data_IF_558923700212
#
_entry.id   IF_558923700212
#
_cell.length_a   1.000
_cell.length_b   1.000
_cell.length_c   1.000
_cell.angle_alpha   90.00
_cell.angle_beta   90.00
_cell.angle_gamma   90.00
#
_symmetry.space_group_name_H-M   'P 1'
#
loop_
_entity.id
_entity.type
_entity.pdbx_description
1 polymer ?
#
# COMPACT_ATOMS: atom_id res chain seq x y z
N UNK A 1 -15.43 18.87 -42.36
CA UNK A 1 -14.82 18.52 -40.82
C UNK A 1 -13.58 19.16 -40.49
N UNK A 2 -14.17 20.66 -39.23
CA UNK A 2 -12.79 20.84 -38.46
C UNK A 2 -12.15 19.64 -38.11
N UNK A 3 -11.59 19.70 -37.68
CA UNK A 3 -10.17 18.85 -37.20
C UNK A 3 -9.72 20.13 -35.87
N UNK A 4 -10.94 20.25 -34.74
CA UNK A 4 -10.16 21.14 -33.64
C UNK A 4 -8.58 20.24 -33.28
N UNK A 5 -7.98 21.40 -33.53
CA UNK A 5 -6.51 21.36 -32.62
C UNK A 5 -6.31 22.01 -30.88
N UNK A 6 -6.70 20.87 -30.59
CA UNK A 6 -6.71 20.94 -29.38
C UNK A 6 -5.28 21.66 -28.96
N UNK A 7 -5.16 22.06 -28.39
CA UNK A 7 -3.68 23.31 -28.22
C UNK A 7 -2.60 22.23 -26.92
N UNK A 8 -1.68 21.86 -27.22
CA UNK A 8 -0.60 20.95 -26.34
C UNK A 8 -1.11 21.69 -24.80
N UNK A 9 -1.31 23.02 -24.67
CA UNK A 9 -1.60 23.75 -23.39
C UNK A 9 -2.60 23.10 -22.61
N UNK A 10 -3.83 22.56 -23.75
CA UNK A 10 -4.95 22.09 -22.57
C UNK A 10 -4.64 20.61 -22.07
N UNK A 11 -3.86 19.63 -22.96
CA UNK A 11 -3.63 18.53 -22.52
C UNK A 11 -2.71 18.22 -20.84
N UNK A 12 -1.87 19.00 -20.95
CA UNK A 12 -0.79 19.38 -19.86
C UNK A 12 -1.72 20.13 -18.46
N UNK A 13 -3.15 21.14 -18.75
CA UNK A 13 -4.14 21.35 -17.94
C UNK A 13 -4.44 20.07 -17.49
N UNK A 14 -5.14 19.36 -18.36
CA UNK A 14 -6.04 18.35 -18.10
C UNK A 14 -5.15 17.00 -17.12
N UNK A 15 -4.07 16.87 -17.46
CA UNK A 15 -2.68 16.19 -16.52
C UNK A 15 -2.88 16.37 -15.02
N UNK A 16 -2.33 18.10 -15.33
CA UNK A 16 -2.24 18.66 -13.85
C UNK A 16 -3.40 18.34 -12.37
N UNK A 17 -4.94 18.58 -13.71
CA UNK A 17 -6.16 18.26 -12.78
C UNK A 17 -5.99 16.70 -12.09
N UNK A 18 -5.85 15.43 -13.27
CA UNK A 18 -5.79 14.25 -13.29
C UNK A 18 -4.72 13.83 -11.61
N UNK A 19 -3.90 14.68 -11.70
CA UNK A 19 -2.84 14.57 -10.80
C UNK A 19 -3.01 15.32 -9.42
N UNK A 20 -3.79 16.36 -9.59
CA UNK A 20 -4.12 16.99 -8.12
C UNK A 20 -5.69 17.46 -7.99
N UNK A 21 -6.66 16.49 -8.59
CA UNK A 21 -8.01 16.94 -8.36
C UNK A 21 -8.13 18.42 -8.61
N UNK A 22 -8.03 19.35 -9.54
CA UNK A 22 -8.17 20.63 -9.05
C UNK A 22 -9.13 21.02 -10.15
N UNK A 23 -9.79 21.70 -10.20
CA UNK A 23 -10.93 22.06 -10.84
C UNK A 23 -11.03 23.22 -12.13
N UNK A 24 -11.58 23.20 -13.02
CA UNK A 24 -11.25 24.13 -14.19
C UNK A 24 -10.95 24.99 -13.88
N UNK A 25 -11.69 26.10 -13.34
CA UNK A 25 -11.74 27.46 -12.84
C UNK A 25 -10.73 28.08 -11.98
N UNK A 26 -9.76 26.67 -11.41
CA UNK A 26 -8.54 26.75 -10.65
C UNK A 26 -7.20 27.11 -11.11
N UNK A 27 -7.33 26.85 -12.54
CA UNK A 27 -6.09 26.77 -12.99
C UNK A 27 -5.80 27.57 -14.10
N UNK A 28 -6.94 28.73 -13.97
CA UNK A 28 -6.89 29.78 -14.61
C UNK A 28 -6.29 30.70 -13.98
N UNK A 29 -6.26 30.77 -12.64
CA UNK A 29 -5.38 31.69 -11.95
C UNK A 29 -3.64 31.51 -11.72
N UNK A 30 -3.58 30.23 -11.40
CA UNK A 30 -1.85 29.83 -11.47
C UNK A 30 -1.14 30.03 -12.69
N UNK A 31 -0.81 31.55 -13.13
CA UNK A 31 0.30 31.21 -14.17
C UNK A 31 0.32 30.60 -15.63
N UNK A 32 1.33 31.40 -16.17
CA UNK A 32 1.81 30.59 -17.22
C UNK A 32 2.88 29.48 -17.45
N UNK A 33 2.93 28.43 -17.62
CA UNK A 33 3.81 27.30 -17.19
C UNK A 33 4.63 27.16 -18.67
N UNK A 34 6.39 27.44 -18.42
CA UNK A 34 6.84 26.81 -19.01
C UNK A 34 7.24 25.10 -19.44
N UNK A 35 7.45 24.94 -20.72
CA UNK A 35 7.07 23.99 -21.27
C UNK A 35 8.56 23.32 -20.66
N UNK A 36 8.60 21.98 -20.09
CA UNK A 36 9.68 21.07 -19.29
C UNK A 36 9.68 21.48 -17.78
N UNK A 37 8.55 21.90 -17.19
CA UNK A 37 8.53 22.00 -15.93
C UNK A 37 7.45 20.78 -15.06
N UNK A 38 7.61 20.65 -14.04
CA UNK A 38 6.77 19.55 -13.51
C UNK A 38 5.70 19.92 -12.80
N UNK A 39 4.31 19.89 -13.93
CA UNK A 39 3.25 19.88 -13.13
C UNK A 39 2.81 20.22 -11.57
N UNK A 40 3.30 19.10 -11.39
CA UNK A 40 3.57 18.88 -9.80
C UNK A 40 4.99 19.37 -8.93
N UNK A 41 5.03 20.36 -8.62
CA UNK A 41 6.14 20.30 -8.04
C UNK A 41 6.79 19.06 -6.68
N UNK A 42 8.04 18.84 -6.74
CA UNK A 42 8.57 18.32 -5.07
C UNK A 42 8.54 19.11 -3.84
N UNK A 43 8.73 18.84 -2.90
CA UNK A 43 8.99 19.75 -1.78
C UNK A 43 10.83 20.07 -1.93
N UNK A 44 11.03 21.19 -2.01
CA UNK A 44 12.41 21.00 -2.25
C UNK A 44 13.34 21.39 -0.50
N UNK A 45 12.23 21.41 0.45
CA UNK A 45 12.65 21.50 1.63
C UNK A 45 12.72 20.29 2.38
N UNK A 46 13.85 19.30 3.00
CA UNK A 46 13.80 18.20 3.47
C UNK A 46 12.86 17.52 4.66
N UNK A 47 12.62 19.03 5.32
CA UNK A 47 11.81 18.98 6.46
C UNK A 47 10.43 19.35 5.94
N UNK A 48 9.44 19.40 5.17
CA UNK A 48 8.71 19.70 4.00
C UNK A 48 8.51 18.25 3.68
N UNK A 49 9.46 17.86 2.71
CA UNK A 49 9.25 16.11 2.22
C UNK A 49 8.77 15.18 3.91
N UNK A 50 9.42 15.49 4.53
CA UNK A 50 9.44 14.51 6.06
C UNK A 50 7.99 14.43 6.50
N UNK A 51 7.50 15.80 6.60
CA UNK A 51 6.03 16.20 7.30
C UNK A 51 5.02 15.69 5.71
N UNK A 52 5.20 15.55 4.98
CA UNK A 52 4.43 15.40 3.79
C UNK A 52 4.69 13.94 3.57
N UNK A 53 5.67 13.07 3.73
CA UNK A 53 5.80 11.44 3.80
C UNK A 53 4.83 10.49 4.95
N UNK A 54 5.22 11.79 5.98
CA UNK A 54 4.56 11.10 7.34
C UNK A 54 2.84 11.43 7.48
N UNK A 55 2.57 12.38 6.74
CA UNK A 55 1.13 12.31 6.39
C UNK A 55 0.47 11.54 5.25
N UNK A 56 1.33 11.22 3.99
CA UNK A 56 1.12 10.18 3.57
C UNK A 56 0.74 9.12 3.96
N UNK A 57 1.49 8.38 5.03
CA UNK A 57 1.18 7.42 5.31
C UNK A 57 0.14 7.09 6.34
N UNK A 58 -0.45 8.51 6.92
CA UNK A 58 -1.03 8.59 8.63
C UNK A 58 -2.30 8.49 7.65
N UNK A 59 -2.57 9.36 6.31
CA UNK A 59 -4.17 9.09 5.59
C UNK A 59 -3.75 7.85 5.05
N UNK A 60 -2.93 6.95 4.44
CA UNK A 60 -3.07 5.29 4.06
C UNK A 60 -3.41 4.48 5.63
N UNK A 61 -3.21 5.37 6.73
CA UNK A 61 -3.53 4.14 7.97
C UNK A 61 -4.77 4.67 8.03
N UNK A 62 -5.51 5.65 8.28
CA UNK A 62 -6.38 5.95 8.42
C UNK A 62 -7.64 5.40 7.54
N UNK A 63 -6.95 5.43 6.35
CA UNK A 63 -8.25 4.39 5.11
C UNK A 63 -8.40 2.95 5.85
N UNK A 64 -7.12 2.25 5.74
CA UNK A 64 -7.01 0.78 6.42
C UNK A 64 -7.74 0.75 7.97
N UNK A 65 -8.22 1.97 8.65
CA UNK A 65 -8.55 1.64 9.91
C UNK A 65 -10.22 2.27 9.38
N UNK A 66 -10.58 2.65 8.58
CA UNK A 66 -11.90 2.78 7.90
C UNK A 66 -12.63 1.10 7.32
N UNK A 67 -11.48 0.71 6.41
CA UNK A 67 -11.60 -0.18 5.88
C UNK A 67 -11.74 -1.48 7.07
N UNK A 68 -11.02 -0.86 8.07
CA UNK A 68 -11.23 -2.27 8.77
C UNK A 68 -12.18 -2.42 9.78
N UNK A 69 -13.22 -1.21 10.13
CA UNK A 69 -14.49 -1.09 10.78
C UNK A 69 -16.02 -1.32 9.61
N UNK A 70 -14.98 -2.26 8.37
CA UNK A 70 -16.51 -1.98 7.10
C UNK A 70 -17.22 -1.04 6.54
N UNK A 71 -16.61 0.03 6.71
CA UNK A 71 -16.71 1.57 5.73
C UNK A 71 -16.28 1.48 4.43
N UNK A 72 -17.40 1.48 3.45
CA UNK A 72 -17.39 1.26 2.18
C UNK A 72 -16.18 2.70 1.70
N UNK A 73 -15.34 3.19 1.39
CA UNK A 73 -14.24 4.06 1.47
C UNK A 73 -13.62 4.41 0.56
N UNK A 74 -13.51 4.59 -0.54
CA UNK A 74 -12.66 4.63 -1.82
C UNK A 74 -11.32 5.98 -1.22
N UNK A 75 -10.43 6.03 -1.84
CA UNK A 75 -8.83 6.58 -1.32
C UNK A 75 -9.14 8.30 -1.55
N UNK A 76 -10.12 8.30 -2.68
CA UNK A 76 -10.26 9.61 -2.80
C UNK A 76 -11.65 10.47 -2.07
N UNK A 77 -12.26 9.25 -1.51
CA UNK A 77 -13.15 9.73 -0.40
C UNK A 77 -12.96 10.07 0.83
N UNK A 78 -11.11 10.45 1.21
CA UNK A 78 -10.62 10.52 2.50
C UNK A 78 -9.71 12.02 1.86
N UNK A 79 -8.69 12.17 0.67
CA UNK A 79 -8.18 13.07 0.19
C UNK A 79 -8.68 13.48 -1.11
N UNK A 80 -9.65 14.34 -1.13
CA UNK A 80 -10.04 14.49 -2.73
C UNK A 80 -9.20 15.66 -3.38
N UNK A 81 -8.25 16.02 -3.21
CA UNK A 81 -7.91 17.29 -3.80
C UNK A 81 -6.41 17.56 -2.74
N UNK A 82 -5.20 17.64 -3.59
CA UNK A 82 -3.86 18.04 -3.34
C UNK A 82 -3.03 19.20 -3.90
N UNK A 83 -3.15 20.92 -3.46
CA UNK A 83 -3.06 21.43 -3.62
C UNK A 83 -1.35 21.80 -3.63
N UNK A 84 0.10 21.54 -4.37
CA UNK A 84 1.26 22.05 -4.48
C UNK A 84 1.63 23.62 -4.40
N UNK A 85 1.92 24.41 -4.10
CA UNK A 85 2.32 25.67 -4.31
C UNK A 85 3.55 26.40 -3.41
N UNK A 86 4.25 26.06 -4.02
CA UNK A 86 5.75 27.33 -3.46
C UNK A 86 6.09 26.96 -2.22
N UNK A 87 6.21 25.72 -2.10
CA UNK A 87 6.59 24.77 -0.62
C UNK A 87 5.66 24.42 0.27
N UNK A 88 4.59 24.64 0.06
CA UNK A 88 3.31 24.66 0.92
C UNK A 88 2.61 23.22 0.14
N UNK A 89 1.57 22.32 1.04
CA UNK A 89 0.80 21.54 0.03
C UNK A 89 -0.30 21.80 1.24
N UNK A 90 -1.29 21.79 0.51
CA UNK A 90 -2.85 21.43 1.27
C UNK A 90 -3.55 20.61 0.72
N UNK A 91 -4.14 20.32 1.60
CA UNK A 91 -5.06 18.90 1.34
C UNK A 91 -6.68 19.13 1.72
N UNK A 92 -7.62 19.04 0.50
CA UNK A 92 -8.69 18.60 0.94
C UNK A 92 -9.48 17.32 1.27
N UNK A 93 -9.13 17.35 2.57
CA UNK A 93 -10.13 16.04 3.11
C UNK A 93 -11.59 16.27 3.06
N UNK A 94 -12.44 14.90 3.32
CA UNK A 94 -13.26 14.72 3.58
C UNK A 94 -14.15 14.82 4.68
N UNK A 95 -15.22 16.02 4.94
CA UNK A 95 -15.83 16.29 6.12
C UNK A 95 -15.72 14.91 7.01
N UNK A 96 -16.45 13.46 6.59
CA UNK A 96 -16.61 11.97 6.94
C UNK A 96 -15.50 11.30 7.13
N UNK A 97 -14.44 11.53 6.86
CA UNK A 97 -12.92 11.04 6.55
C UNK A 97 -11.64 11.93 8.00
N UNK A 98 -12.16 13.11 8.05
CA UNK A 98 -11.30 14.27 8.92
C UNK A 98 -10.94 13.60 10.40
N UNK A 99 -12.18 13.02 10.80
CA UNK A 99 -11.79 12.45 12.43
C UNK A 99 -10.55 11.47 12.05
N UNK A 100 -11.08 10.62 11.67
CA UNK A 100 -10.01 9.37 10.61
C UNK A 100 -8.11 9.71 10.33
N UNK A 101 -8.47 11.06 9.76
CA UNK A 101 -7.30 11.69 9.64
C UNK A 101 -6.74 12.32 10.79
N UNK A 102 -7.54 13.21 11.27
CA UNK A 102 -6.70 13.83 12.26
C UNK A 102 -6.05 12.79 13.33
N UNK A 103 -6.90 11.29 13.82
CA UNK A 103 -6.67 10.46 14.79
C UNK A 103 -4.98 9.72 14.32
N UNK A 104 -4.41 9.60 13.13
CA UNK A 104 -3.57 9.07 12.86
C UNK A 104 -2.94 10.12 12.78
N UNK A 105 -2.27 11.38 12.40
CA UNK A 105 -1.65 12.64 12.20
C UNK A 105 -1.47 13.29 13.52
N UNK A 106 -2.50 13.60 14.37
CA UNK A 106 -2.15 13.94 16.41
C UNK A 106 -1.04 13.41 16.96
N UNK A 107 -0.05 13.49 17.21
CA UNK A 107 0.60 12.95 18.33
C UNK A 107 0.20 12.86 19.76
N UNK A 108 -0.31 12.02 19.81
CA UNK A 108 -0.63 11.55 21.50
C UNK A 108 0.08 10.29 21.96
N UNK A 109 -0.25 10.06 23.13
CA UNK A 109 0.36 8.57 23.79
C UNK A 109 -0.85 8.21 24.28
N UNK A 110 -0.90 6.76 24.09
CA UNK A 110 -1.76 5.66 24.52
C UNK A 110 -1.18 4.75 25.26
N UNK A 111 -1.52 4.15 26.45
CA UNK A 111 -0.65 4.15 27.31
C UNK A 111 0.97 4.12 27.01
N UNK A 112 1.95 3.88 27.10
CA UNK A 112 3.32 4.31 26.76
C UNK A 112 3.72 4.42 25.04
N UNK A 113 2.42 4.28 24.47
CA UNK A 113 2.95 4.30 23.07
C UNK A 113 2.64 5.76 22.02
N UNK A 114 3.60 6.00 21.52
CA UNK A 114 3.24 7.48 20.82
C UNK A 114 2.15 7.48 19.31
N UNK A 115 1.37 7.83 19.33
CA UNK A 115 0.39 7.46 17.99
C UNK A 115 0.46 9.03 17.33
N UNK A 116 0.22 9.08 16.03
CA UNK A 116 0.55 10.18 15.12
C UNK A 116 1.81 10.74 14.77
N UNK A 117 2.23 12.20 14.25
CA UNK A 117 3.08 12.36 13.43
C UNK A 117 4.02 13.14 15.12
N UNK A 118 5.45 12.83 14.94
CA UNK A 118 5.80 13.57 16.10
C UNK A 118 6.23 14.64 15.52
N UNK A 119 6.00 15.61 16.80
CA UNK A 119 6.50 17.32 16.36
C UNK A 119 5.49 17.98 15.60
N UNK A 120 4.19 17.05 15.15
CA UNK A 120 2.87 17.91 14.65
C UNK A 120 2.05 18.78 15.49
N UNK A 121 2.02 20.42 14.96
CA UNK A 121 0.99 20.75 15.92
C UNK A 121 -0.11 21.85 15.32
N UNK A 122 -0.89 21.12 15.86
CA UNK A 122 -2.14 21.96 15.04
C UNK A 122 -2.16 23.45 15.36
N UNK A 123 -2.65 23.99 14.23
CA UNK A 123 -3.21 26.17 14.28
C UNK A 123 -4.01 25.89 13.49
N UNK A 124 -4.99 26.28 14.35
CA UNK A 124 -6.83 26.38 13.51
C UNK A 124 -6.93 27.97 12.39
N UNK A 125 -6.81 27.98 11.72
CA UNK A 125 -7.17 29.01 10.56
C UNK A 125 -9.19 29.59 10.26
N UNK A 126 -9.21 30.22 9.20
CA UNK A 126 -10.55 30.26 9.44
C UNK A 126 -11.28 29.67 8.90
N UNK A 127 -10.85 28.79 7.60
CA UNK A 127 -11.33 27.60 6.77
C UNK A 127 -10.13 26.70 6.76
N UNK A 128 -9.28 26.46 7.31
CA UNK A 128 -8.22 25.70 7.26
C UNK A 128 -7.60 25.38 8.83
N UNK A 129 -7.29 23.86 8.95
CA UNK A 129 -6.10 23.66 9.76
C UNK A 129 -4.85 23.60 9.42
N UNK A 130 -4.22 24.53 10.31
CA UNK A 130 -2.51 24.28 9.61
C UNK A 130 -1.86 23.20 10.69
N UNK A 131 -1.14 22.27 9.63
CA UNK A 131 -0.21 21.28 10.72
C UNK A 131 1.49 21.58 10.17
N UNK A 132 1.55 22.13 11.36
CA UNK A 132 3.34 22.91 11.46
C UNK A 132 4.02 21.57 11.90
N UNK A 133 5.04 21.13 11.35
CA UNK A 133 6.70 20.78 11.85
C UNK A 133 7.33 21.54 13.01
N UNK A 134 6.81 21.35 14.30
CA UNK A 134 7.70 22.13 15.74
C UNK A 134 9.29 22.08 15.13
N UNK A 135 10.26 23.08 15.31
CA UNK A 135 10.86 23.29 15.07
C UNK A 135 11.70 23.53 13.86
N UNK A 136 10.71 23.79 13.03
CA UNK A 136 11.14 23.72 11.13
C UNK A 136 10.20 24.61 10.86
N UNK A 137 10.30 25.52 9.33
CA UNK A 137 9.05 25.98 8.47
C UNK A 137 8.14 25.33 7.71
N UNK A 138 8.31 23.93 8.18
CA UNK A 138 7.38 22.53 7.01
C UNK A 138 5.95 22.72 7.88
N UNK A 139 4.89 22.89 6.76
CA UNK A 139 3.52 23.32 7.16
C UNK A 139 2.31 22.48 6.16
N UNK A 140 1.65 21.90 6.76
CA UNK A 140 0.57 21.43 5.52
C UNK A 140 -0.78 21.71 5.83
N UNK A 141 -1.40 22.50 4.76
CA UNK A 141 -3.30 22.92 5.22
C UNK A 141 -4.16 21.54 5.01
N UNK A 142 -4.92 21.20 5.81
CA UNK A 142 -6.31 20.77 5.76
C UNK A 142 -7.52 21.60 5.22
N UNK A 143 -7.72 21.88 3.92
CA UNK A 143 -8.85 22.47 3.76
C UNK A 143 -10.21 22.05 3.79
N UNK A 144 -11.01 22.90 4.15
CA UNK A 144 -12.82 22.21 4.67
C UNK A 144 -12.72 21.84 5.86
N UNK A 145 -11.34 22.32 6.69
CA UNK A 145 -11.76 22.13 8.79
C UNK A 145 -11.24 23.54 8.94
N UNK A 146 -12.97 24.07 9.30
CA UNK A 146 -12.71 25.41 10.12
C UNK A 146 -12.97 25.12 11.71
N UNK A 147 -12.95 26.16 11.81
CA UNK A 147 -12.44 25.92 13.82
C UNK A 147 -13.71 25.06 14.40
N UNK A 148 -15.38 25.48 14.37
CA UNK A 148 -15.94 24.86 15.10
C UNK A 148 -15.70 23.34 14.65
N UNK A 149 -15.50 22.59 13.30
CA UNK A 149 -15.35 21.12 13.09
C UNK A 149 -13.67 20.67 13.68
N UNK A 150 -12.99 21.68 13.61
CA UNK A 150 -11.73 21.03 14.30
C UNK A 150 -11.67 20.96 15.61
N UNK A 151 -12.46 22.01 16.57
CA UNK A 151 -13.00 21.62 18.06
C UNK A 151 -13.62 20.45 18.23
N UNK A 152 -15.03 20.16 17.40
CA UNK A 152 -15.28 18.89 17.21
C UNK A 152 -14.46 17.46 17.16
N UNK A 153 -13.67 17.60 16.29
CA UNK A 153 -12.80 16.47 16.01
C UNK A 153 -11.84 16.53 17.21
N UNK A 154 -11.08 17.23 18.08
CA UNK A 154 -9.80 16.96 18.43
C UNK A 154 -10.36 16.98 20.13
N UNK A 155 -11.59 16.92 20.38
CA UNK A 155 -12.15 17.20 21.69
C UNK A 155 -11.84 15.55 22.00
N UNK A 156 -12.60 14.72 21.23
CA UNK A 156 -12.43 13.06 21.40
C UNK A 156 -11.38 12.72 21.46
N UNK A 157 -10.50 13.09 20.56
CA UNK A 157 -9.00 12.67 20.43
C UNK A 157 -8.16 13.02 21.46
N UNK A 158 -8.48 13.60 22.31
CA UNK A 158 -7.80 14.50 23.46
C UNK A 158 -8.18 13.02 25.09
N UNK A 159 -10.01 12.45 24.38
CA UNK A 159 -9.92 11.87 26.09
C UNK A 159 -9.49 10.89 25.76
N UNK A 160 -8.76 10.29 27.35
CA UNK A 160 -7.98 9.18 27.54
C UNK A 160 -6.55 8.78 26.88
N UNK A 161 -6.44 9.93 26.71
CA UNK A 161 -5.04 9.83 26.09
C UNK A 161 -4.11 11.15 26.31
N UNK A 162 -2.78 11.09 26.32
CA UNK A 162 -1.98 12.04 26.64
C UNK A 162 -1.69 12.85 25.05
N UNK A 163 -2.57 14.08 24.68
CA UNK A 163 -2.53 14.81 23.92
C UNK A 163 -1.18 15.63 23.73
N UNK A 164 -0.08 15.17 23.27
CA UNK A 164 1.31 15.98 23.07
C UNK A 164 0.77 17.04 22.63
N UNK A 165 0.04 17.12 21.20
CA UNK A 165 0.21 18.12 20.59
C UNK A 165 -0.93 19.34 21.29
N UNK A 166 -0.96 19.37 22.32
CA UNK A 166 -1.69 20.31 23.11
C UNK A 166 -0.74 20.98 23.94
N UNK A 167 0.69 20.82 23.63
CA UNK A 167 1.81 21.55 24.34
C UNK A 167 1.87 23.01 23.95
N UNK A 168 1.48 24.15 24.87
CA UNK A 168 1.11 25.76 23.93
C UNK A 168 2.41 26.22 24.10
N UNK A 169 3.82 25.28 24.65
CA UNK A 169 4.65 25.62 24.84
C UNK A 169 5.39 25.47 23.68
N UNK A 170 4.87 25.26 22.44
CA UNK A 170 6.28 24.14 21.43
C UNK A 170 6.75 22.97 22.08
N UNK A 171 6.91 22.75 22.65
CA UNK A 171 8.07 21.40 23.22
C UNK A 171 7.96 20.38 22.55
N UNK A 172 8.73 19.28 22.53
CA UNK A 172 8.81 17.66 22.34
C UNK A 172 8.65 17.62 23.60
N UNK A 173 7.57 16.03 23.32
CA UNK A 173 7.55 15.16 24.38
C UNK A 173 8.86 14.09 24.58
N UNK A 174 9.58 13.78 25.69
CA UNK A 174 10.88 12.91 25.27
C UNK A 174 10.05 12.08 24.35
N UNK A 175 8.86 11.75 24.15
CA UNK A 175 9.02 9.98 23.72
C UNK A 175 8.52 10.67 21.76
N UNK A 176 8.41 11.89 21.61
CA UNK A 176 8.48 12.27 20.58
C UNK A 176 9.71 12.66 20.36
N UNK A 177 10.96 13.23 20.82
CA UNK A 177 11.88 12.97 21.01
C UNK A 177 12.81 11.73 20.82
N UNK A 178 12.66 10.95 21.21
CA UNK A 178 12.83 9.70 20.62
C UNK A 178 12.41 8.86 19.50
N UNK A 179 11.00 8.70 19.27
CA UNK A 179 10.85 9.00 17.84
C UNK A 179 11.59 9.77 16.71
N UNK A 180 11.73 10.92 16.54
CA UNK A 180 12.30 11.89 15.88
C UNK A 180 13.91 11.41 15.09
N UNK A 181 14.49 10.83 16.71
CA UNK A 181 16.03 10.24 16.31
C UNK A 181 15.80 9.00 15.50
N UNK A 182 14.70 8.03 15.30
CA UNK A 182 14.50 6.67 14.91
C UNK A 182 14.99 7.28 13.70
N UNK A 183 15.83 6.58 12.79
CA UNK A 183 16.25 6.42 11.41
C UNK A 183 15.07 6.53 10.53
N UNK A 184 15.11 8.35 9.86
CA UNK A 184 13.87 8.39 8.97
C UNK A 184 14.29 8.52 7.69
N UNK A 185 13.79 7.26 7.04
CA UNK A 185 14.00 6.24 5.88
C UNK A 185 14.15 7.69 4.70
N UNK A 186 15.09 7.47 3.50
CA UNK A 186 15.61 7.57 2.05
C UNK A 186 14.17 7.69 1.49
N UNK A 187 13.01 7.58 1.73
CA UNK A 187 11.48 7.13 1.60
C UNK A 187 10.56 8.57 1.77
N UNK A 188 11.57 9.78 2.30
CA UNK A 188 10.69 11.30 2.24
C UNK A 188 10.50 11.66 1.20
N UNK A 189 11.40 11.40 0.66
CA UNK A 189 10.65 12.57 -0.81
C UNK A 189 10.11 11.54 -2.09
N UNK A 190 10.01 10.25 -1.83
CA UNK A 190 9.19 9.74 -2.65
C UNK A 190 7.66 9.31 -1.90
N UNK A 191 7.69 9.34 -0.50
CA UNK A 191 6.16 9.65 0.03
C UNK A 191 5.61 11.35 0.30
N UNK A 192 6.32 12.17 0.12
CA UNK A 192 6.24 13.38 -0.40
C UNK A 192 5.56 13.43 -1.71
N UNK A 193 6.26 13.61 -2.72
CA UNK A 193 5.86 13.62 -4.46
C UNK A 193 4.60 12.49 -4.12
N UNK A 194 4.67 11.43 -4.06
CA UNK A 194 3.04 10.77 -3.99
C UNK A 194 1.81 11.15 -3.31
N UNK A 195 2.13 11.91 -2.00
CA UNK A 195 1.20 12.70 -1.84
C UNK A 195 0.43 13.57 -2.52
N UNK A 196 1.53 14.76 -3.06
CA UNK A 196 1.28 15.62 -3.41
C UNK A 196 0.43 15.35 -5.31
N UNK A 197 0.77 14.14 -5.38
CA UNK A 197 -0.13 13.35 -6.48
C UNK A 197 -1.24 12.21 -6.10
N UNK A 198 -1.55 12.39 -4.65
CA UNK A 198 -2.45 11.04 -4.15
C UNK A 198 -3.74 11.15 -5.43
N UNK A 199 -4.46 11.71 -5.85
CA UNK A 199 -5.76 11.48 -6.83
C UNK A 199 -5.13 10.71 -7.91
N UNK A 200 -4.25 10.51 -7.80
CA UNK A 200 -3.85 9.44 -9.42
C UNK A 200 -4.35 7.74 -8.29
N UNK A 201 -4.44 7.51 -7.44
CA UNK A 201 -5.42 6.62 -6.80
C UNK A 201 -6.95 6.19 -7.00
N UNK A 202 -7.67 7.22 -7.90
CA UNK A 202 -8.87 7.30 -7.83
C UNK A 202 -9.43 6.46 -8.20
N UNK A 203 -10.48 5.50 -7.86
CA UNK A 203 -11.17 4.48 -7.72
C UNK A 203 -10.54 3.40 -7.70
N UNK A 204 -9.65 3.21 -6.84
CA UNK A 204 -9.04 2.19 -5.92
C UNK A 204 -9.91 2.07 -4.61
N UNK A 205 -10.12 1.07 -4.31
CA UNK A 205 -10.80 0.07 -2.98
C UNK A 205 -9.98 1.02 -1.69
N UNK A 206 -9.01 0.38 -1.57
CA UNK A 206 -7.89 0.97 -0.32
C UNK A 206 -6.32 1.13 -1.32
N UNK A 207 -5.63 1.38 -0.62
CA UNK A 207 -4.19 1.88 -0.23
C UNK A 207 -3.21 1.67 0.83
N UNK A 208 -2.09 0.95 0.58
CA UNK A 208 -1.33 0.56 1.99
C UNK A 208 0.18 0.95 1.33
N UNK A 209 0.76 1.30 2.29
CA UNK A 209 2.34 1.56 1.61
C UNK A 209 3.47 0.44 2.63
N UNK A 210 4.44 0.14 2.10
CA UNK A 210 5.65 -0.50 2.79
C UNK A 210 6.97 0.00 2.56
N UNK A 211 7.52 0.76 3.30
CA UNK A 211 8.81 1.25 3.06
C UNK A 211 9.81 -0.03 3.63
N UNK A 212 10.94 -0.11 2.59
CA UNK A 212 11.82 -0.91 2.65
C UNK A 212 12.84 -0.73 2.50
N UNK A 213 14.22 -1.59 3.11
CA UNK A 213 15.44 -1.30 3.10
C UNK A 213 16.18 -0.55 1.81
N UNK A 214 16.90 0.33 1.92
CA UNK A 214 17.35 1.03 0.64
C UNK A 214 16.52 2.34 0.02
N UNK A 215 16.00 3.11 0.92
CA UNK A 215 14.76 3.75 0.13
C UNK A 215 13.54 4.06 -0.51
N UNK A 216 13.46 2.53 -0.74
CA UNK A 216 12.10 1.80 -1.55
C UNK A 216 10.80 2.16 -1.10
N UNK A 217 10.12 2.79 -1.39
CA UNK A 217 8.35 2.86 -1.15
C UNK A 217 7.79 2.26 -2.03
N UNK A 218 7.13 1.16 -1.68
CA UNK A 218 5.96 0.62 -2.44
C UNK A 218 4.59 0.92 -1.38
N UNK A 219 3.79 1.25 -2.86
CA UNK A 219 2.43 1.89 -2.83
C UNK A 219 1.78 0.05 -3.64
N UNK A 220 0.68 -0.25 -2.26
CA UNK A 220 -0.27 -1.73 -3.28
C UNK A 220 -1.81 -0.76 -2.85
N UNK A 221 -2.45 -1.24 -3.81
CA UNK A 221 -4.14 -1.00 -4.15
C UNK A 221 -4.72 -2.04 -4.61
N UNK A 222 -6.04 -1.99 -4.34
CA UNK A 222 -6.64 -2.95 -5.11
C UNK A 222 -8.08 -1.85 -5.98
N UNK A 223 -8.55 -2.66 -6.92
CA UNK A 223 -9.66 -2.05 -7.90
C UNK A 223 -8.88 -0.52 -9.00
N UNK A 224 -9.72 -0.06 -9.46
CA UNK A 224 -8.80 1.32 -9.50
C UNK A 224 -7.99 1.07 -11.11
N UNK A 225 -6.81 2.07 -10.79
CA UNK A 225 -6.14 2.72 -12.26
C UNK A 225 -4.90 1.26 -11.99
N UNK A 226 -4.55 0.96 -13.36
CA UNK A 226 -3.79 -0.10 -13.26
C UNK A 226 -2.14 0.16 -13.40
N UNK A 227 -0.90 -0.84 -12.52
CA UNK A 227 -0.17 -0.55 -12.00
C UNK A 227 0.97 0.00 -13.04
N UNK A 228 0.77 -0.13 -14.17
CA UNK A 228 1.61 0.42 -15.23
C UNK A 228 1.23 1.49 -15.76
N UNK A 229 0.13 1.89 -15.46
CA UNK A 229 -0.18 3.13 -16.17
C UNK A 229 0.31 3.77 -15.26
N UNK A 230 0.33 3.98 -13.79
CA UNK A 230 0.47 4.94 -12.92
C UNK A 230 2.32 4.72 -12.93
N UNK A 231 2.36 3.48 -12.85
CA UNK A 231 4.30 3.85 -13.21
C UNK A 231 4.49 4.68 -14.25
N UNK A 232 4.33 4.27 -15.15
CA UNK A 232 4.58 5.28 -16.47
C UNK A 232 4.19 6.35 -16.29
N UNK A 233 2.95 6.96 -15.65
CA UNK A 233 2.69 7.86 -14.99
C UNK A 233 3.47 8.75 -14.06
N UNK A 234 3.79 8.38 -13.03
CA UNK A 234 5.21 8.64 -11.99
C UNK A 234 6.63 8.53 -12.67
N UNK A 235 6.70 8.06 -14.08
CA UNK A 235 7.87 7.96 -14.57
C UNK A 235 8.54 8.79 -15.67
N UNK A 236 7.41 8.61 -16.71
CA UNK A 236 7.37 9.16 -18.03
C UNK A 236 6.61 10.27 -18.61
N UNK A 237 5.97 10.92 -17.62
CA UNK A 237 5.04 11.71 -17.83
C UNK A 237 5.65 13.41 -17.08
N UNK A 238 4.88 14.55 -17.63
CA UNK A 238 4.43 15.88 -17.00
C UNK A 238 4.63 15.64 -15.84
N UNK A 239 4.07 14.99 -14.70
CA UNK A 239 3.59 14.43 -13.37
C UNK A 239 4.87 13.57 -12.89
N UNK A 240 5.66 13.30 -13.54
CA UNK A 240 7.36 12.57 -13.21
C UNK A 240 7.38 13.06 -11.29
N UNK A 241 7.68 11.83 -11.07
CA UNK A 241 8.63 12.21 -9.89
C UNK A 241 10.31 12.21 -9.99
N UNK A 242 10.59 13.36 -9.35
CA UNK A 242 12.18 13.39 -10.11
C UNK A 242 13.18 12.08 -9.42
N UNK A 243 14.15 11.80 -10.08
CA UNK A 243 15.01 10.97 -9.20
C UNK A 243 14.75 9.45 -8.81
N UNK A 244 13.42 9.33 -8.97
CA UNK A 244 13.15 8.11 -8.69
C UNK A 244 12.98 6.90 -9.66
N UNK A 245 13.16 6.18 -9.80
CA UNK A 245 12.33 5.03 -10.79
C UNK A 245 11.40 4.28 -10.42
N UNK A 246 10.54 3.86 -10.66
CA UNK A 246 8.73 3.48 -10.49
C UNK A 246 8.78 2.25 -11.36
N UNK A 247 8.70 1.34 -10.68
CA UNK A 247 8.34 -0.29 -11.28
C UNK A 247 6.62 -0.55 -10.47
N UNK A 248 6.07 -0.83 -11.96
CA UNK A 248 4.99 -1.94 -11.51
C UNK A 248 5.34 -2.97 -11.34
N UNK A 249 4.06 -3.61 -10.25
CA UNK A 249 4.08 -5.00 -10.37
C UNK A 249 2.53 -5.48 -9.91
N UNK A 250 2.46 -6.76 -10.51
CA UNK A 250 0.76 -7.29 -9.89
C UNK A 250 1.68 -8.30 -9.02
N UNK A 251 0.62 -8.13 -7.83
CA UNK A 251 0.07 -9.63 -6.84
C UNK A 251 -0.79 -10.76 -7.90
N UNK A 252 0.11 -11.95 -8.33
CA UNK A 252 -0.60 -13.18 -8.61
C UNK A 252 -1.59 -13.55 -8.23
N UNK A 253 -2.13 -12.72 -6.62
CA UNK A 253 -3.48 -13.23 -6.22
C UNK A 253 -4.17 -12.07 -5.62
N UNK A 254 -5.11 -12.17 -5.85
CA UNK A 254 -6.30 -11.11 -5.39
C UNK A 254 -6.50 -9.88 -6.06
N UNK A 255 -5.58 -9.74 -7.31
CA UNK A 255 -6.10 -8.17 -7.91
C UNK A 255 -5.60 -7.21 -7.38
N UNK A 256 -4.51 -7.34 -6.75
CA UNK A 256 -3.20 -6.61 -6.39
C UNK A 256 -2.37 -6.06 -7.04
N UNK A 257 -2.72 -4.62 -7.05
CA UNK A 257 -1.50 -3.64 -8.12
C UNK A 257 -0.63 -3.21 -7.12
N UNK A 258 0.40 -2.83 -7.49
CA UNK A 258 1.67 -2.16 -7.34
C UNK A 258 2.32 -1.11 -7.21
N UNK A 259 3.05 -0.45 -7.17
CA UNK A 259 4.22 0.24 -7.56
C UNK A 259 5.40 0.01 -6.70
N UNK A 260 6.53 0.22 -7.18
CA UNK A 260 7.42 0.59 -6.66
C UNK A 260 8.36 1.38 -7.19
N UNK A 261 9.04 2.87 -5.99
CA UNK A 261 9.52 3.54 -6.27
C UNK A 261 10.90 3.34 -5.02
N UNK A 262 12.17 3.77 -6.43
CA UNK A 262 13.94 3.13 -6.06
C UNK A 262 14.35 4.77 -5.84
N UNK A 263 15.23 5.01 -5.25
CA UNK A 263 16.24 6.11 -5.90
C UNK A 263 17.09 6.05 -6.77
N UNK A 264 16.99 7.05 -7.96
CA UNK A 264 17.75 6.54 -9.01
C UNK A 264 16.40 7.59 -10.36
N UNK A 265 17.26 7.63 -11.75
CA UNK A 265 16.48 8.33 -12.58
C UNK A 265 16.19 6.79 -13.14
N UNK A 266 14.80 7.16 -13.13
CA UNK A 266 14.05 5.97 -14.66
C UNK A 266 14.50 6.70 -15.65
N UNK A 267 14.92 5.81 -16.64
CA UNK A 267 15.15 5.76 -17.89
C UNK A 267 13.98 6.56 -18.85
N UNK A 268 14.02 7.92 -19.15
CA UNK A 268 13.04 8.12 -20.07
C UNK A 268 12.70 7.64 -21.47
N UNK A 269 11.65 7.21 -21.55
CA UNK A 269 10.98 6.46 -23.06
C UNK A 269 11.09 7.38 -24.06
N UNK A 270 11.66 8.97 -23.81
CA UNK A 270 11.64 9.72 -24.80
C UNK A 270 10.03 10.80 -25.40
N UNK A 271 9.42 10.48 -24.63
CA UNK A 271 8.06 10.76 -24.96
C UNK A 271 7.07 10.49 -23.77
N UNK A 272 5.74 11.42 -23.99
CA UNK A 272 4.76 11.27 -23.06
C UNK A 272 4.15 10.61 -23.04
N UNK A 273 3.81 9.27 -22.11
CA UNK A 273 3.15 8.16 -21.92
C UNK A 273 1.76 8.32 -22.12
N UNK A 274 1.42 9.20 -23.50
CA UNK A 274 -0.46 8.99 -23.62
C UNK A 274 -1.32 8.06 -23.62
N UNK A 275 -0.40 6.73 -23.71
CA UNK A 275 -1.70 5.50 -23.41
C UNK A 275 -1.76 5.65 -21.89
N UNK A 276 -1.10 5.80 -21.16
CA UNK A 276 -1.13 5.69 -19.26
C UNK A 276 -2.38 6.54 -18.90
N UNK A 277 -2.42 7.83 -20.01
CA UNK A 277 -3.58 9.27 -19.37
C UNK A 277 -5.00 8.26 -19.71
N UNK A 278 -4.61 7.78 -20.98
CA UNK A 278 -6.31 7.14 -21.86
C UNK A 278 -6.51 5.83 -20.71
N UNK A 279 -5.82 5.14 -20.16
CA UNK A 279 -5.91 3.89 -19.43
C UNK A 279 -5.96 4.55 -18.22
N UNK A 280 -5.73 5.62 -17.37
CA UNK A 280 -6.04 6.04 -16.29
C UNK A 280 -7.37 6.26 -16.38
N UNK A 281 -7.49 7.15 -17.49
CA UNK A 281 -9.15 7.88 -17.52
C UNK A 281 -9.90 7.25 -17.42
N UNK A 282 -9.56 5.96 -18.83
CA UNK A 282 -10.76 5.12 -18.57
C UNK A 282 -10.89 4.23 -17.01
N UNK A 283 -10.38 3.97 -16.52
CA UNK A 283 -10.33 3.60 -15.18
C UNK A 283 -11.05 4.06 -13.89
N UNK A 284 -10.37 5.56 -13.75
CA UNK A 284 -10.73 6.28 -13.02
C UNK A 284 -11.98 7.06 -13.36
N UNK A 285 -12.45 7.88 -14.72
CA UNK A 285 -13.61 8.24 -14.75
C UNK A 285 -14.93 7.71 -14.66
N UNK A 286 -15.51 8.86 -13.66
CA UNK A 286 -17.10 8.59 -13.22
C UNK A 286 -17.86 7.22 -13.82
N UNK A 287 -17.71 5.94 -13.92
CA UNK A 287 -18.60 5.19 -14.63
C UNK A 287 -20.22 5.81 -13.95
N UNK A 288 -21.10 5.51 -15.18
CA UNK A 288 -22.24 5.84 -14.70
C UNK A 288 -22.64 5.46 -13.24
N UNK A 289 -22.84 7.18 -12.70
CA UNK A 289 -22.81 7.17 -11.18
C UNK A 289 -23.86 5.62 -11.05
N UNK A 290 -22.97 4.90 -10.30
CA UNK A 290 -23.21 3.37 -9.65
C UNK A 290 -23.18 4.33 -8.42
N UNK A 291 -25.21 4.23 -8.33
CA UNK A 291 -25.90 4.84 -6.94
C UNK A 291 -24.73 3.96 -5.85
N UNK A 292 -24.19 4.77 -4.89
CA UNK A 292 -23.06 3.99 -4.11
C UNK A 292 -23.53 2.87 -3.14
N UNK A 293 -24.95 2.64 -3.02
CA UNK A 293 -25.62 1.54 -2.64
C UNK A 293 -25.34 0.32 -3.75
N UNK A 294 -25.35 0.23 -4.89
CA UNK A 294 -25.08 -0.39 -6.14
C UNK A 294 -23.54 -1.20 -6.25
N UNK A 295 -22.49 -0.17 -6.18
CA UNK A 295 -21.37 -0.77 -5.79
C UNK A 295 -21.07 -1.65 -4.83
N UNK A 296 -22.24 -1.23 -3.32
CA UNK A 296 -21.79 -2.32 -2.67
C UNK A 296 -22.52 -3.16 -2.63
N UNK A 297 -23.20 -3.68 -3.66
CA UNK A 297 -23.80 -5.07 -4.00
C UNK A 297 -23.30 -5.67 -4.73
N UNK A 298 -22.37 -4.99 -5.61
CA UNK A 298 -21.78 -5.79 -6.38
C UNK A 298 -20.26 -6.30 -6.13
N UNK A 299 -20.12 -6.11 -4.89
CA UNK A 299 -19.10 -6.49 -3.90
C UNK A 299 -19.33 -7.23 -3.02
N UNK A 300 -20.08 -7.80 -3.21
CA UNK A 300 -20.53 -9.32 -2.47
C UNK A 300 -19.79 -10.10 -3.11
N UNK A 301 -18.40 -10.21 -2.86
CA UNK A 301 -17.58 -11.34 -2.74
C UNK A 301 -17.01 -11.41 -1.54
N UNK A 302 -16.95 -12.06 -0.70
CA UNK A 302 -16.46 -12.08 1.02
C UNK A 302 -15.04 -11.82 0.94
N UNK A 303 -15.55 -10.56 1.51
CA UNK A 303 -14.33 -9.53 2.33
C UNK A 303 -13.26 -10.81 3.00
N UNK A 304 -12.23 -11.39 2.23
CA UNK A 304 -10.54 -11.83 2.79
C UNK A 304 -10.69 -11.05 4.39
N UNK A 305 -10.59 -11.27 4.96
CA UNK A 305 -10.21 -11.40 6.48
C UNK A 305 -8.27 -10.84 6.38
N UNK A 306 -7.98 -9.94 7.25
CA UNK A 306 -6.78 -8.94 7.07
C UNK A 306 -5.47 -9.89 6.52
N UNK A 307 -4.76 -9.95 5.73
CA UNK A 307 -3.53 -10.51 5.73
C UNK A 307 -2.27 -10.10 6.92
N UNK A 308 -3.03 -9.04 7.50
CA UNK A 308 -1.80 -8.71 8.80
C UNK A 308 -2.24 -9.61 10.51
N UNK A 309 -3.40 -9.49 10.06
CA UNK A 309 -3.93 -10.57 11.47
C UNK A 309 -3.51 -11.48 11.64
N UNK A 310 -3.15 -12.62 10.25
CA UNK A 310 -2.39 -13.54 10.62
C UNK A 310 -1.38 -13.66 11.28
N UNK A 311 -0.11 -12.50 11.09
CA UNK A 311 0.65 -12.31 11.47
C UNK A 311 0.93 -12.01 13.24
N UNK A 312 -0.08 -11.84 13.72
CA UNK A 312 -0.78 -11.57 15.67
C UNK A 312 0.17 -12.84 16.03
N UNK A 313 0.83 -12.77 16.77
CA UNK A 313 1.66 -14.07 17.59
C UNK A 313 0.33 -15.33 18.23
N UNK A 314 -0.38 -14.75 18.95
CA UNK A 314 -2.23 -15.48 19.03
C UNK A 314 -2.49 -16.13 18.25
N UNK A 315 -3.05 -15.56 16.92
CA UNK A 315 -3.47 -15.51 15.95
C UNK A 315 -2.95 -16.63 15.17
N UNK A 316 -1.17 -16.81 14.93
CA UNK A 316 -0.33 -17.56 14.45
C UNK A 316 -0.31 -18.99 15.19
N UNK A 317 -0.74 -19.58 16.48
CA UNK A 317 -0.42 -20.13 17.46
C UNK A 317 -1.73 -20.67 17.24
N UNK A 318 -2.86 -20.17 17.11
CA UNK A 318 -3.94 -20.78 17.16
C UNK A 318 -3.89 -21.92 15.48
N UNK A 319 -3.65 -20.75 14.61
CA UNK A 319 -3.42 -21.49 13.36
C UNK A 319 -2.44 -22.79 13.54
N UNK A 320 -1.54 -22.83 14.08
CA UNK A 320 -0.49 -23.50 13.95
C UNK A 320 -1.09 -24.96 14.66
N UNK A 321 -1.69 -24.54 15.58
CA UNK A 321 -2.48 -25.94 16.17
C UNK A 321 -3.72 -26.41 15.52
N UNK A 322 -4.07 -25.76 14.63
CA UNK A 322 -5.62 -25.66 13.97
C UNK A 322 -6.49 -25.63 15.07
N UNK A 323 -6.71 -25.05 15.97
CA UNK A 323 -7.45 -24.57 16.92
C UNK A 323 -8.63 -23.32 16.07
N UNK A 324 -9.71 -23.81 15.82
CA UNK A 324 -10.39 -23.07 14.97
C UNK A 324 -11.46 -21.86 15.70
N UNK A 325 -11.73 -22.73 17.02
CA UNK A 325 -12.10 -22.23 17.73
C UNK A 325 -11.62 -21.10 18.12
N UNK A 326 -10.27 -21.06 18.74
CA UNK A 326 -9.70 -19.90 19.21
C UNK A 326 -9.43 -19.24 18.18
N UNK A 327 -9.50 -19.07 16.72
CA UNK A 327 -8.88 -18.55 15.24
C UNK A 327 -10.76 -17.46 15.72
N UNK A 328 -11.88 -18.33 15.50
CA UNK A 328 -13.03 -17.41 15.29
C UNK A 328 -12.93 -16.47 16.84
N UNK A 329 -13.07 -16.91 18.02
CA UNK A 329 -12.58 -16.18 19.23
C UNK A 329 -11.82 -15.06 19.06
N UNK A 330 -10.56 -15.07 17.92
CA UNK A 330 -9.90 -13.74 17.91
C UNK A 330 -10.58 -13.19 16.89
N UNK A 331 -11.25 -13.36 15.74
CA UNK A 331 -11.47 -12.88 14.73
C UNK A 331 -13.46 -12.00 15.43
N UNK A 332 -13.89 -12.32 16.42
CA UNK A 332 -14.77 -12.07 16.84
C UNK A 332 -14.66 -10.80 18.08
N UNK A 333 -13.17 -11.01 18.57
CA UNK A 333 -12.56 -10.28 19.69
C UNK A 333 -12.24 -9.35 18.66
N UNK A 334 -11.53 -9.01 17.47
CA UNK A 334 -11.49 -7.66 16.46
C UNK A 334 -12.59 -7.56 15.65
N UNK A 335 -13.86 -7.80 16.26
CA UNK A 335 -15.59 -7.14 15.27
C UNK A 335 -15.59 -7.76 14.53
N UNK A 336 -15.26 -8.97 13.77
CA UNK A 336 -15.80 -9.42 12.95
C UNK A 336 -17.15 -10.19 13.20
N UNK A 337 -17.93 -10.17 12.52
CA UNK A 337 -19.48 -10.77 13.32
C UNK A 337 -19.32 -12.52 13.12
N UNK A 338 -19.93 -13.05 13.64
CA UNK A 338 -20.32 -14.75 13.62
C UNK A 338 -20.93 -15.23 12.33
N UNK A 339 -21.76 -14.55 12.03
CA UNK A 339 -22.77 -14.43 11.11
C UNK A 339 -22.27 -14.39 9.47
N UNK A 340 -20.90 -13.18 9.94
CA UNK A 340 -20.31 -12.81 8.61
C UNK A 340 -18.95 -14.37 8.61
N UNK A 341 -18.42 -14.73 9.72
CA UNK A 341 -17.41 -15.97 9.85
C UNK A 341 -18.30 -17.28 8.77
N UNK A 342 -19.42 -17.23 9.22
CA UNK A 342 -20.13 -18.57 8.63
C UNK A 342 -20.58 -18.66 7.03
N UNK A 343 -20.72 -17.18 6.60
CA UNK A 343 -20.79 -16.69 5.13
C UNK A 343 -19.94 -17.25 4.78
N UNK A 344 -18.25 -16.29 4.75
CA UNK A 344 -17.39 -16.75 4.77
C UNK A 344 -16.80 -18.02 4.77
N UNK A 345 -17.05 -19.11 5.72
CA UNK A 345 -16.18 -20.67 5.37
C UNK A 345 -17.43 -21.25 4.55
N UNK A 346 -18.56 -21.37 4.88
CA UNK A 346 -19.79 -21.66 3.85
C UNK A 346 -20.17 -22.54 4.93
N UNK A 347 -20.49 -22.32 6.45
CA UNK A 347 -20.80 -23.01 7.57
C UNK A 347 -22.00 -22.39 7.85
N UNK A 348 -23.23 -22.71 8.65
CA UNK A 348 -24.42 -22.10 9.14
C UNK A 348 -24.11 -21.72 10.57
N UNK A 349 -24.55 -20.47 11.01
CA UNK A 349 -24.27 -20.31 12.28
C UNK A 349 -24.31 -21.05 13.43
N UNK A 350 -25.11 -22.20 13.22
CA UNK A 350 -25.04 -23.35 14.31
C UNK A 350 -23.78 -24.19 14.52
N UNK A 351 -23.39 -24.36 13.18
CA UNK A 351 -21.95 -24.69 13.54
C UNK A 351 -20.79 -24.19 13.19
N UNK A 352 -20.58 -22.73 13.10
CA UNK A 352 -19.78 -21.79 13.71
C UNK A 352 -20.07 -21.83 15.48
N UNK A 353 -21.16 -21.20 16.41
CA UNK A 353 -21.07 -21.70 17.47
C UNK A 353 -20.70 -23.14 18.14
N UNK A 354 -21.00 -23.75 17.35
CA UNK A 354 -20.89 -25.45 18.02
C UNK A 354 -18.90 -25.26 18.42
N UNK A 355 -18.52 -24.80 16.73
CA UNK A 355 -16.55 -24.81 16.87
C UNK A 355 -16.54 -23.76 18.26
N UNK A 356 -16.89 -22.46 18.46
CA UNK A 356 -16.93 -21.69 19.28
C UNK A 356 -17.05 -22.65 21.05
N UNK A 357 -17.45 -23.49 20.60
CA UNK A 357 -18.43 -24.49 21.89
C UNK A 357 -17.27 -25.49 22.12
N UNK A 358 -16.24 -25.59 21.42
CA UNK A 358 -15.11 -26.68 21.48
C UNK A 358 -15.45 -28.10 20.49
N UNK A 359 -16.30 -27.70 19.71
CA UNK A 359 -16.43 -29.06 19.00
C UNK A 359 -15.47 -28.84 17.77
N UNK A 360 -13.99 -29.91 17.69
CA UNK A 360 -13.52 -30.07 17.02
C UNK A 360 -13.33 -30.01 15.31
N UNK A 361 -12.97 -28.66 14.31
CA UNK A 361 -12.80 -29.15 12.66
C UNK A 361 -11.59 -29.88 12.65
N UNK A 362 -12.08 -31.36 12.07
CA UNK A 362 -11.27 -32.46 11.88
C UNK A 362 -11.19 -32.55 10.31
N UNK A 363 -11.76 -32.44 9.84
CA UNK A 363 -12.26 -32.74 8.43
C UNK A 363 -11.38 -31.86 7.66
N UNK A 364 -10.58 -31.96 6.86
CA UNK A 364 -9.23 -31.72 5.82
C UNK A 364 -10.14 -30.51 4.99
N UNK A 365 -11.17 -31.06 4.03
CA UNK A 365 -11.92 -30.18 3.47
C UNK A 365 -12.65 -29.00 3.82
N UNK A 366 -13.18 -29.33 5.08
CA UNK A 366 -13.23 -28.26 5.46
C UNK A 366 -12.29 -27.38 5.93
N UNK A 367 -11.40 -27.88 6.81
CA UNK A 367 -10.23 -26.58 6.85
C UNK A 367 -9.87 -26.38 5.95
N UNK A 368 -10.23 -26.66 4.80
CA UNK A 368 -9.65 -25.94 3.17
C UNK A 368 -10.56 -24.92 2.99
N UNK A 369 -11.75 -25.35 3.00
CA UNK A 369 -12.81 -24.05 2.69
C UNK A 369 -12.93 -23.08 4.11
N UNK A 370 -12.25 -23.48 5.46
CA UNK A 370 -12.48 -22.44 6.22
C UNK A 370 -11.01 -21.48 5.58
N UNK A 371 -9.89 -22.38 5.02
CA UNK A 371 -8.69 -21.70 5.02
C UNK A 371 -9.49 -20.59 3.79
N UNK A 372 -9.61 -21.28 3.03
CA UNK A 372 -9.69 -20.26 1.62
C UNK A 372 -10.93 -19.12 1.81
N UNK A 373 -11.85 -19.23 2.64
CA UNK A 373 -13.18 -18.79 2.77
C UNK A 373 -12.70 -17.31 4.10
N UNK A 374 -11.56 -17.27 4.47
CA UNK A 374 -10.99 -16.45 5.48
C UNK A 374 -9.79 -15.64 5.08
N UNK A 375 -9.25 -16.37 3.93
CA UNK A 375 -8.38 -15.82 3.35
C UNK A 375 -6.94 -16.50 4.02
N UNK A 376 -7.05 -17.19 4.90
CA UNK A 376 -5.90 -17.65 5.69
C UNK A 376 -5.11 -18.55 4.63
N UNK A 377 -3.41 -18.13 4.67
CA UNK A 377 -2.38 -18.92 4.04
C UNK A 377 -2.76 -20.67 5.08
N UNK A 378 -2.79 -21.35 3.56
CA UNK A 378 -2.70 -22.67 3.54
C UNK A 378 -1.52 -23.29 4.76
N UNK A 379 -0.18 -22.89 4.64
CA UNK A 379 0.97 -22.84 5.36
C UNK A 379 1.09 -23.02 6.86
N UNK A 380 0.08 -21.95 7.08
CA UNK A 380 -0.05 -21.32 8.40
C UNK A 380 -0.81 -22.20 8.97
N UNK A 381 -1.86 -23.22 8.50
CA UNK A 381 -2.34 -23.94 9.51
C UNK A 381 -1.61 -25.32 9.22
N UNK A 382 -0.56 -25.45 8.29
CA UNK A 382 -0.25 -26.73 8.11
C UNK A 382 -0.98 -27.92 6.66
N UNK A 383 -1.76 -26.95 5.96
CA UNK A 383 -2.39 -27.62 5.23
C UNK A 383 -1.64 -27.64 3.48
N UNK A 384 -0.46 -26.99 3.31
CA UNK A 384 0.68 -26.68 2.28
C UNK A 384 0.77 -28.46 1.99
N UNK A 385 0.04 -29.12 1.86
CA UNK A 385 0.71 -30.50 1.30
C UNK A 385 0.58 -31.19 -0.36
N UNK A 386 -0.73 -29.59 -1.25
CA UNK A 386 -0.25 -29.89 -2.14
C UNK A 386 -0.78 -28.57 -3.04
N UNK A 387 0.32 -27.44 -3.35
CA UNK A 387 0.20 -26.82 -4.21
C UNK A 387 0.94 -27.61 -5.37
N UNK A 388 -0.56 -28.54 -6.12
CA UNK A 388 -0.31 -28.93 -7.39
C UNK A 388 0.08 -27.87 -8.20
N UNK A 389 1.66 -27.74 -8.74
CA UNK A 389 1.67 -27.23 -10.00
C UNK A 389 0.51 -27.53 -10.99
N UNK A 390 0.65 -26.91 -11.85
CA UNK A 390 -0.50 -26.95 -13.02
C UNK A 390 0.42 -28.04 -13.73
N UNK A 391 -0.22 -29.46 -14.44
CA UNK A 391 0.59 -30.30 -15.10
C UNK A 391 0.91 -29.84 -16.51
N UNK A 392 1.91 -29.36 -16.64
CA UNK A 392 2.88 -29.07 -17.76
C UNK A 392 3.67 -30.14 -18.23
N UNK A 393 3.20 -30.77 -19.04
CA UNK A 393 3.28 -32.15 -19.55
C UNK A 393 4.63 -32.11 -20.11
N UNK A 394 5.40 -32.52 -19.72
CA UNK A 394 6.68 -32.61 -19.64
C UNK A 394 7.20 -34.50 -19.62
N UNK A 395 7.42 -35.20 -20.59
CA UNK A 395 7.86 -36.51 -20.31
C UNK A 395 9.05 -36.29 -20.54
N UNK A 396 10.13 -36.58 -19.26
CA UNK A 396 11.31 -36.71 -19.11
C UNK A 396 11.73 -38.19 -18.09
N UNK A 397 11.89 -39.26 -18.28
CA UNK A 397 12.15 -40.40 -17.83
C UNK A 397 13.36 -40.18 -16.81
N UNK A 398 13.39 -39.19 -16.02
CA UNK A 398 14.97 -39.48 -14.97
C UNK A 398 14.34 -39.52 -13.63
N UNK A 399 14.19 -40.99 -13.52
CA UNK A 399 14.07 -41.45 -12.01
C UNK A 399 14.58 -40.52 -10.75
N UNK A 400 13.51 -40.08 -9.88
CA UNK A 400 14.29 -39.34 -8.40
C UNK A 400 15.38 -38.98 -7.94
N UNK A 401 15.39 -40.81 -7.65
CA UNK A 401 16.75 -41.08 -7.36
C UNK A 401 17.83 -40.50 -8.32
N UNK A 402 18.08 -40.66 -9.63
CA UNK A 402 18.87 -39.55 -10.52
C UNK A 402 19.44 -38.43 -10.00
N UNK A 403 17.71 -37.80 -9.78
CA UNK A 403 18.05 -35.39 -9.26
C UNK A 403 18.25 -35.91 -7.80
N UNK A 404 18.15 -36.95 -6.96
CA UNK A 404 18.59 -36.55 -5.62
C UNK A 404 20.72 -37.13 -5.47
N UNK A 405 20.65 -37.54 -6.50
CA UNK A 405 22.28 -38.05 -5.96
C UNK A 405 23.45 -37.11 -6.84
N UNK A 406 22.68 -36.32 -8.41
CA UNK A 406 23.45 -34.75 -8.65
C UNK A 406 22.93 -33.61 -7.92
N UNK A 407 22.36 -33.65 -6.90
CA UNK A 407 22.14 -32.34 -6.27
C UNK A 407 23.60 -33.21 -4.70
N UNK A 408 23.38 -34.33 -4.24
CA UNK A 408 23.88 -34.49 -2.86
C UNK A 408 25.41 -34.42 -3.94
N UNK A 409 25.39 -34.63 -4.98
CA UNK A 409 27.17 -35.13 -5.50
C UNK A 409 27.82 -33.22 -5.39
N UNK A 410 26.52 -32.35 -5.89
CA UNK A 410 27.19 -31.19 -5.97
C UNK A 410 27.18 -30.31 -4.89
N UNK A 411 26.11 -30.98 -3.76
CA UNK A 411 26.45 -30.30 -2.17
C UNK A 411 27.99 -31.20 -1.48
N UNK A 412 28.32 -32.30 -1.94
CA UNK A 412 30.10 -32.72 -1.19
C UNK A 412 30.92 -32.08 -2.04
N UNK A 413 30.61 -31.87 -3.04
CA UNK A 413 31.89 -30.73 -3.78
C UNK A 413 32.06 -29.56 -3.04
N UNK A 414 31.14 -28.65 -3.01
CA UNK A 414 31.27 -27.52 -2.35
C UNK A 414 31.43 -27.56 -0.72
N UNK A 415 31.23 -28.86 -0.17
CA UNK A 415 31.57 -28.77 1.55
C UNK A 415 33.13 -29.18 1.70
N UNK A 416 33.52 -30.09 0.41
CA UNK A 416 35.50 -30.87 0.31
C UNK A 416 35.95 -29.52 0.16
N UNK A 417 35.64 -28.59 -0.83
CA UNK A 417 36.98 -27.36 -0.68
C UNK A 417 37.91 -27.75 -1.32
N UNK A 418 37.67 -28.49 -3.12
CA UNK A 418 38.70 -28.50 -3.77
C UNK A 418 40.06 -27.84 -3.75
N UNK A 419 41.14 -28.14 -3.22
CA UNK A 419 41.96 -27.59 -3.05
C UNK A 419 42.65 -27.12 -4.47
N UNK A 420 43.01 -25.88 -4.58
CA UNK A 420 44.05 -25.97 -5.95
C UNK A 420 45.73 -26.26 -5.92
N UNK A 421 45.67 -27.62 -6.14
CA UNK A 421 47.18 -28.10 -6.94
C UNK A 421 46.93 -29.42 -7.98
N UNK A 422 47.67 -29.04 -9.27
CA UNK A 422 47.78 -29.80 -10.17
C UNK A 422 47.83 -30.88 -10.61
N UNK A 423 46.93 -31.76 -10.81
CA UNK A 423 47.87 -32.73 -11.93
C UNK A 423 46.57 -33.23 -12.68
N UNK A 424 47.55 -33.60 -14.00
CA UNK A 424 46.55 -33.82 -15.27
C UNK A 424 46.18 -34.99 -15.12
N UNK A 425 44.23 -35.71 -15.01
CA UNK A 425 44.77 -37.33 -15.50
C UNK A 425 42.92 -37.44 -16.15
N UNK A 426 42.96 -37.30 -17.32
CA UNK A 426 42.28 -38.26 -17.80
C UNK A 426 40.75 -38.65 -17.53
N UNK A 427 39.92 -38.32 -18.74
CA UNK A 427 38.89 -38.36 -19.65
C UNK A 427 38.29 -40.13 -19.00
N UNK A 428 37.23 -39.66 -18.51
CA UNK A 428 36.17 -40.91 -18.54
C UNK A 428 34.78 -40.28 -19.62
N UNK A 429 34.65 -40.69 -20.92
CA UNK A 429 34.12 -41.19 -21.83
C UNK A 429 32.68 -41.28 -21.23
N UNK A 430 31.48 -40.90 -21.74
CA UNK A 430 30.16 -41.45 -21.25
C UNK A 430 29.01 -40.48 -21.19
N UNK A 431 28.23 -40.15 -21.98
CA UNK A 431 26.96 -39.61 -21.79
C UNK A 431 27.02 -37.44 -22.06
N UNK A 432 27.49 -37.79 -22.85
CA UNK A 432 27.10 -36.08 -23.09
C UNK A 432 25.81 -36.41 -23.95
N UNK A 433 24.32 -35.96 -23.69
CA UNK A 433 23.33 -35.67 -24.25
C UNK A 433 22.53 -34.27 -24.61
N UNK A 434 23.22 -33.68 -25.92
CA UNK A 434 22.77 -32.74 -25.99
C UNK A 434 21.61 -32.16 -26.27
N UNK A 435 20.38 -32.65 -25.49
CA UNK A 435 19.15 -32.17 -25.75
C UNK A 435 18.84 -32.05 -24.02
N UNK A 436 19.97 -31.59 -23.11
CA UNK A 436 19.75 -31.33 -21.87
C UNK A 436 20.38 -29.88 -21.52
N UNK A 437 18.82 -28.61 -21.36
CA UNK A 437 19.35 -27.12 -21.66
C UNK A 437 20.09 -26.76 -19.98
N UNK A 438 20.47 -27.67 -19.03
CA UNK A 438 21.23 -27.48 -17.98
C UNK A 438 22.66 -27.93 -17.86
N UNK A 439 23.62 -27.42 -18.66
CA UNK A 439 24.82 -27.68 -19.18
C UNK A 439 24.95 -26.38 -18.47
N UNK A 440 25.75 -25.95 -17.67
CA UNK A 440 26.21 -24.94 -16.82
C UNK A 440 27.95 -24.93 -17.49
N UNK A 441 27.91 -23.88 -17.62
CA UNK A 441 29.54 -23.91 -18.83
C UNK A 441 30.49 -23.47 -17.53
N UNK A 442 31.39 -24.07 -18.43
CA UNK A 442 32.68 -24.36 -17.22
C UNK A 442 33.48 -22.86 -16.61
#
# INVERSE_FOLDING_TARGET
MSTEVVSASSVHDDHRRWCTGDSENQERREGTWRAGDLLVASASEVAQQVLEAELFSAVVRAMDGIRRRARPLRPTSLVRRTRADDGLLALEVADDGVDEVLSEVLPRLVGDRLVGIPGVRPLPGRHHLELRLSGTPAVVRLLGLDRPRWHEAAGPLAAGCVAVWRDVRDRWHEREHAAARAPRDLTAAAGSALLRRFPLWKGAAWLSTVARPGGCLEVYWRDGPRGEAVAAILSDSCCRVPDTAVTAYVMPTDGVRGVRLSPGRSVAHGGESGWAWTEWTAMTAPGPLVPEHAALAATETPSAILPQMWEQPSMREALARREIGDVYRLLAGHGVPLDHIGRATGQNIEEVSATLAGHPVRDYDRLCRIADGLGIPKGYMGLAHHERAAPVYRDCDCDEHGKRRRFLEHAAMLLIGSAESGTTVQSRNGFHDASCHYALSA
#
